data_IF_192677499820
#
_entry.id   IF_192677499820
#
_cell.length_a   1.000
_cell.length_b   1.000
_cell.length_c   1.000
_cell.angle_alpha   90.00
_cell.angle_beta   90.00
_cell.angle_gamma   90.00
#
_symmetry.space_group_name_H-M   'P 1'
#
loop_
_entity.id
_entity.type
_entity.pdbx_description
1 polymer ?
#
# COMPACT_ATOMS: atom_id res chain seq x y z
N UNK A 1 -38.72 -31.57 29.47
CA UNK A 1 -39.78 -30.76 28.66
C UNK A 1 -38.97 -29.33 29.52
N UNK A 2 -39.06 -28.16 28.35
CA UNK A 2 -38.87 -26.85 28.58
C UNK A 2 -37.14 -26.40 28.13
N UNK A 3 -37.61 -26.02 26.59
CA UNK A 3 -36.64 -24.92 25.98
C UNK A 3 -36.30 -23.95 26.45
N UNK A 4 -35.06 -23.53 26.20
CA UNK A 4 -34.39 -22.17 26.44
C UNK A 4 -33.81 -21.79 25.09
N UNK A 5 -34.00 -20.95 24.71
CA UNK A 5 -34.12 -20.56 23.42
C UNK A 5 -32.18 -19.52 23.26
N UNK A 6 -31.97 -19.56 21.69
CA UNK A 6 -30.73 -18.97 21.23
C UNK A 6 -31.37 -17.49 21.79
N UNK A 7 -30.13 -16.63 21.98
CA UNK A 7 -29.94 -15.75 21.59
C UNK A 7 -28.48 -14.83 20.74
N UNK A 8 -28.76 -14.70 19.34
CA UNK A 8 -27.50 -14.10 19.05
C UNK A 8 -27.26 -13.21 19.12
N UNK A 9 -26.76 -11.96 19.48
CA UNK A 9 -26.13 -10.85 18.92
C UNK A 9 -24.71 -10.63 19.40
N UNK A 10 -24.19 -10.19 18.37
CA UNK A 10 -23.18 -8.96 18.37
C UNK A 10 -22.31 -8.49 19.64
N UNK A 11 -20.81 -8.53 19.28
CA UNK A 11 -20.06 -7.99 20.24
C UNK A 11 -19.42 -6.92 18.78
N UNK A 12 -19.84 -5.95 18.39
CA UNK A 12 -19.05 -4.58 17.79
C UNK A 12 -18.79 -4.43 19.55
N UNK A 13 -17.25 -4.11 19.57
CA UNK A 13 -16.45 -3.14 20.32
C UNK A 13 -15.36 -3.34 20.99
N UNK A 14 -14.49 -2.48 20.43
CA UNK A 14 -13.11 -2.33 20.71
C UNK A 14 -12.86 -2.75 21.55
N UNK A 15 -12.05 -3.78 22.42
CA UNK A 15 -11.50 -3.18 23.75
C UNK A 15 -10.18 -2.96 24.06
N UNK A 16 -9.98 -1.26 24.16
CA UNK A 16 -9.44 -0.87 24.80
C UNK A 16 -8.96 -1.16 26.21
N UNK A 17 -8.07 -2.10 26.07
CA UNK A 17 -7.50 -2.52 27.92
C UNK A 17 -6.77 -1.46 28.04
N UNK A 18 -7.06 -0.46 29.03
CA UNK A 18 -6.34 0.34 29.87
C UNK A 18 -5.34 -0.47 31.16
N UNK A 19 -4.13 -0.52 30.58
CA UNK A 19 -3.29 -1.45 31.53
C UNK A 19 -2.35 -0.25 32.34
N UNK A 20 -2.63 0.05 33.88
CA UNK A 20 -2.14 0.84 34.64
C UNK A 20 -0.51 0.15 34.87
N UNK A 21 0.72 1.33 34.47
CA UNK A 21 1.53 1.57 34.74
C UNK A 21 3.10 0.68 35.01
N UNK A 22 3.49 -0.35 34.14
CA UNK A 22 4.67 -0.46 33.96
C UNK A 22 5.45 -0.54 32.37
N UNK A 23 6.05 0.68 32.44
CA UNK A 23 7.10 0.77 31.19
C UNK A 23 6.90 0.25 29.82
N UNK A 24 5.54 0.45 29.28
CA UNK A 24 4.90 0.37 28.06
C UNK A 24 5.25 1.37 27.28
N UNK A 25 6.33 1.64 26.40
CA UNK A 25 5.68 2.04 25.53
C UNK A 25 5.22 1.60 24.10
N UNK A 26 4.03 2.37 24.52
CA UNK A 26 2.84 2.28 23.17
C UNK A 26 3.61 2.35 21.88
N UNK A 27 4.13 1.47 21.10
CA UNK A 27 5.01 1.94 19.63
C UNK A 27 3.64 2.47 19.01
N UNK A 28 3.39 3.16 18.88
CA UNK A 28 2.51 4.36 18.12
C UNK A 28 2.81 3.48 16.91
N UNK A 29 2.33 2.51 16.03
CA UNK A 29 1.91 1.90 15.12
C UNK A 29 1.88 3.25 13.89
N UNK A 30 3.04 4.18 13.13
CA UNK A 30 2.50 4.61 12.69
C UNK A 30 1.62 3.57 11.57
N UNK A 31 0.90 3.97 11.02
CA UNK A 31 -0.28 3.48 10.23
C UNK A 31 0.18 3.04 8.53
N UNK A 32 1.56 3.83 8.70
CA UNK A 32 1.88 3.62 7.12
C UNK A 32 1.09 4.63 6.32
N UNK A 33 1.71 4.90 5.45
CA UNK A 33 0.74 5.29 4.17
C UNK A 33 -0.65 4.58 3.87
N UNK A 34 -2.07 4.72 3.71
CA UNK A 34 -2.71 3.95 3.48
C UNK A 34 -2.91 3.62 2.11
N UNK A 35 -2.95 2.12 1.66
CA UNK A 35 -2.93 1.26 0.85
C UNK A 35 -4.00 2.33 -0.21
N UNK A 36 -3.50 2.02 -1.80
CA UNK A 36 -3.61 3.24 -2.59
C UNK A 36 -4.91 1.22 -3.70
N UNK A 37 -5.89 1.65 -4.27
CA UNK A 37 -6.64 0.70 -4.87
C UNK A 37 -8.14 0.51 -4.91
N UNK A 38 -9.14 0.65 -5.44
CA UNK A 38 -10.47 0.46 -5.40
C UNK A 38 -10.99 -0.41 -4.08
N UNK A 39 -11.56 0.47 -3.27
CA UNK A 39 -12.26 0.35 -1.84
C UNK A 39 -11.32 0.67 -0.70
N UNK A 40 -10.31 1.69 -1.22
CA UNK A 40 -9.26 2.65 -0.51
C UNK A 40 -9.34 3.84 -0.47
N UNK A 41 -8.89 4.82 0.32
CA UNK A 41 -8.95 6.21 -0.06
C UNK A 41 -7.63 5.95 -1.10
N UNK A 42 -7.81 7.10 -1.82
CA UNK A 42 -7.37 7.64 -2.96
C UNK A 42 -7.19 9.12 -2.94
N UNK A 43 -5.85 9.25 -2.05
CA UNK A 43 -5.52 10.50 -2.15
C UNK A 43 -4.60 11.44 -3.46
N UNK A 44 -4.91 12.49 -4.07
CA UNK A 44 -4.35 12.75 -4.93
C UNK A 44 -2.95 12.27 -4.93
N UNK A 45 -2.20 12.96 -4.45
CA UNK A 45 -0.95 12.79 -4.21
C UNK A 45 -0.28 11.50 -4.45
N UNK A 46 -1.02 10.99 -3.69
CA UNK A 46 -0.71 9.06 -3.37
C UNK A 46 -0.46 8.58 -4.85
N UNK A 47 -1.69 8.69 -5.28
CA UNK A 47 -1.95 8.21 -6.56
C UNK A 47 -1.17 8.41 -7.61
N UNK A 48 -0.65 9.69 -7.73
CA UNK A 48 0.24 10.71 -8.57
C UNK A 48 1.52 9.74 -8.68
N UNK A 49 1.86 9.62 -7.74
CA UNK A 49 3.28 8.33 -7.01
C UNK A 49 2.60 6.61 -7.52
N UNK A 50 1.86 6.71 -7.51
CA UNK A 50 1.64 5.17 -7.98
C UNK A 50 1.55 5.29 -9.62
N UNK A 51 1.12 6.00 -10.42
CA UNK A 51 1.01 6.50 -11.45
C UNK A 51 2.59 6.44 -12.27
N UNK A 52 3.43 7.65 -11.59
CA UNK A 52 4.54 7.47 -11.62
C UNK A 52 5.51 6.05 -12.13
N UNK A 53 5.20 5.49 -10.89
CA UNK A 53 6.18 4.34 -10.79
C UNK A 53 5.79 3.34 -11.39
N UNK A 54 4.17 3.13 -11.88
CA UNK A 54 3.59 2.45 -12.47
C UNK A 54 4.12 2.46 -14.66
N UNK A 55 4.31 3.97 -14.63
CA UNK A 55 4.86 4.64 -15.73
C UNK A 55 6.23 4.33 -16.31
N UNK A 56 6.73 4.35 -15.17
CA UNK A 56 8.41 4.05 -14.97
C UNK A 56 8.52 2.56 -15.37
N UNK A 57 8.29 1.50 -14.27
CA UNK A 57 8.60 0.53 -14.59
C UNK A 57 7.65 -0.97 -15.89
N UNK A 58 6.55 -0.19 -16.06
CA UNK A 58 5.66 -0.93 -17.11
C UNK A 58 5.87 -0.35 -18.60
N UNK A 59 6.76 0.92 -19.06
CA UNK A 59 6.12 1.79 -19.83
C UNK A 59 5.27 2.19 -20.51
N UNK A 60 4.21 1.75 -19.65
CA UNK A 60 2.90 2.41 -19.83
C UNK A 60 2.83 4.19 -19.61
N UNK A 61 1.51 4.86 -20.67
CA UNK A 61 1.47 5.78 -20.81
C UNK A 61 0.56 6.51 -19.89
N UNK A 62 0.01 6.15 -18.73
CA UNK A 62 -0.87 6.48 -18.24
C UNK A 62 -0.67 8.20 -17.61
N UNK A 63 -1.84 8.84 -17.50
CA UNK A 63 -2.46 9.93 -16.72
C UNK A 63 -1.46 10.19 -15.73
N UNK A 64 -0.69 10.81 -15.31
CA UNK A 64 -0.26 11.55 -14.04
C UNK A 64 -1.45 12.38 -13.33
N UNK A 65 -2.76 12.19 -12.89
CA UNK A 65 -3.75 12.76 -12.78
C UNK A 65 -4.20 13.10 -11.37
N UNK A 66 -3.42 11.96 -10.36
CA UNK A 66 -3.52 11.83 -9.06
C UNK A 66 -5.42 10.70 -8.82
N UNK A 67 -6.03 10.37 -10.21
CA UNK A 67 -7.12 9.66 -9.81
C UNK A 67 -7.18 8.64 -10.29
N UNK A 68 -7.32 7.36 -9.27
CA UNK A 68 -7.36 6.13 -9.54
C UNK A 68 -8.37 5.13 -10.07
N UNK A 69 -8.13 5.36 -11.84
CA UNK A 69 -8.83 4.68 -12.42
C UNK A 69 -8.57 3.54 -13.22
N UNK A 70 -9.71 2.71 -14.38
CA UNK A 70 -9.39 1.60 -14.29
C UNK A 70 -7.51 1.42 -15.17
N UNK A 71 -7.19 2.40 -16.15
CA UNK A 71 -6.33 2.32 -16.35
C UNK A 71 -5.03 2.62 -15.16
N UNK A 72 -4.72 3.27 -14.27
CA UNK A 72 -4.31 2.80 -12.89
C UNK A 72 -3.92 1.74 -12.44
N UNK A 73 -5.29 1.14 -12.37
CA UNK A 73 -5.37 -0.37 -12.06
C UNK A 73 -4.52 -1.52 -12.63
N UNK A 74 -4.97 -1.68 -13.79
CA UNK A 74 -4.32 -2.46 -14.91
C UNK A 74 -3.13 -1.83 -15.26
N UNK A 75 -2.42 -0.92 -14.76
CA UNK A 75 -0.92 -1.03 -14.51
C UNK A 75 -0.17 -1.05 -13.73
N UNK A 76 -1.13 -1.08 -11.73
CA UNK A 76 -0.88 -1.64 -10.96
C UNK A 76 -0.77 -3.38 -11.23
N UNK A 77 -1.42 -3.64 -11.89
CA UNK A 77 -1.54 -5.07 -11.86
C UNK A 77 -0.22 -5.63 -12.73
N UNK A 78 -0.28 -4.85 -14.02
CA UNK A 78 1.48 -4.52 -14.92
C UNK A 78 2.09 -5.18 -13.77
N UNK A 79 2.51 -3.76 -13.15
CA UNK A 79 3.38 -3.68 -12.36
C UNK A 79 4.06 -4.64 -11.70
N UNK A 80 3.01 -5.14 -10.83
CA UNK A 80 3.16 -6.24 -9.91
C UNK A 80 3.74 -7.48 -10.66
N UNK A 81 2.97 -8.03 -11.82
CA UNK A 81 3.17 -9.17 -12.51
C UNK A 81 5.05 -8.86 -12.97
N UNK A 82 5.26 -7.38 -13.51
CA UNK A 82 6.60 -7.77 -14.04
C UNK A 82 7.68 -7.56 -12.99
N UNK A 83 7.50 -7.48 -12.02
CA UNK A 83 8.14 -7.10 -10.21
C UNK A 83 8.41 -8.42 -10.45
N UNK A 84 7.00 -9.07 -10.23
CA UNK A 84 7.52 -10.60 -9.59
C UNK A 84 8.52 -11.44 -10.69
N UNK A 85 8.53 -11.14 -12.10
CA UNK A 85 9.43 -12.12 -13.07
C UNK A 85 11.02 -11.54 -13.12
N UNK A 86 11.18 -10.55 -12.61
CA UNK A 86 12.54 -9.54 -12.79
C UNK A 86 13.22 -9.13 -11.57
N UNK A 87 12.31 -8.46 -10.81
CA UNK A 87 13.50 -7.61 -9.28
C UNK A 87 12.76 -8.03 -8.30
N UNK A 88 11.38 -8.44 -8.07
CA UNK A 88 11.00 -8.35 -6.54
C UNK A 88 11.17 -9.45 -5.98
N UNK A 89 11.66 -8.92 -4.46
CA UNK A 89 11.79 -9.64 -3.64
C UNK A 89 11.07 -10.49 -2.82
N UNK A 90 10.40 -10.06 -2.99
CA UNK A 90 9.20 -11.08 -2.41
C UNK A 90 7.76 -11.18 -3.39
N UNK A 91 7.11 -11.87 -3.84
CA UNK A 91 5.87 -12.21 -4.81
C UNK A 91 5.07 -11.46 -3.96
N UNK A 92 4.29 -10.84 -4.99
CA UNK A 92 3.25 -10.45 -5.30
C UNK A 92 2.37 -10.78 -5.43
N UNK A 93 1.27 -10.46 -4.73
CA UNK A 93 -0.68 -10.54 -5.54
C UNK A 93 -0.63 -9.92 -6.41
N UNK A 94 -1.38 -10.03 -7.52
CA UNK A 94 -1.38 -9.80 -8.55
C UNK A 94 -3.02 -9.28 -8.56
N UNK A 95 -3.13 -8.60 -7.57
CA UNK A 95 -4.83 -7.79 -7.29
C UNK A 95 -5.37 -6.18 -8.09
N UNK A 96 -4.04 -5.64 -8.40
CA UNK A 96 -3.93 -4.32 -8.63
C UNK A 96 -4.54 -3.14 -7.46
N UNK A 97 -4.32 -3.78 -6.63
CA UNK A 97 -4.10 -2.77 -5.36
C UNK A 97 -2.85 -2.85 -5.02
N UNK A 98 -2.38 -0.77 -5.10
CA UNK A 98 -0.55 -0.80 -4.21
C UNK A 98 -1.27 -0.58 -2.78
N UNK A 99 -0.69 -1.52 -2.35
CA UNK A 99 -0.14 -1.73 -1.26
C UNK A 99 1.17 -1.99 -0.25
N UNK A 100 1.28 -1.81 0.80
CA UNK A 100 2.85 -1.99 1.66
C UNK A 100 3.57 -2.72 1.19
N UNK A 101 3.10 -4.27 0.63
CA UNK A 101 3.97 -5.71 0.17
C UNK A 101 4.79 -4.62 -1.42
N UNK A 102 3.52 -4.46 -2.28
CA UNK A 102 3.84 -3.60 -3.69
C UNK A 102 4.84 -2.54 -3.66
N UNK A 103 4.74 -1.30 -2.28
CA UNK A 103 5.57 -0.37 -2.37
C UNK A 103 6.68 -0.78 -1.71
N UNK A 104 7.11 -1.86 -1.22
CA UNK A 104 8.52 -2.21 -0.71
C UNK A 104 8.81 -2.83 -1.88
N UNK A 105 8.68 -3.48 -2.56
CA UNK A 105 8.91 -3.88 -3.27
C UNK A 105 9.41 -2.76 -4.58
N UNK A 106 8.86 -1.83 -4.76
CA UNK A 106 9.00 -0.56 -5.73
C UNK A 106 9.94 0.19 -5.15
N UNK A 107 9.72 0.66 -3.85
CA UNK A 107 10.55 1.10 -3.53
C UNK A 107 12.24 1.02 -3.35
N UNK A 108 12.40 -0.49 -3.14
CA UNK A 108 13.47 -1.01 -2.83
C UNK A 108 14.21 -1.19 -4.22
N UNK A 109 13.73 -1.06 -5.02
CA UNK A 109 14.28 -1.39 -6.72
C UNK A 109 14.60 0.19 -6.66
N UNK A 110 13.74 0.70 -6.81
CA UNK A 110 13.85 2.24 -6.81
C UNK A 110 15.25 3.00 -6.61
N UNK A 111 15.69 2.80 -5.52
CA UNK A 111 16.95 3.34 -4.76
C UNK A 111 18.11 3.12 -5.97
N UNK A 112 18.02 1.37 -6.47
CA UNK A 112 19.35 1.15 -7.08
C UNK A 112 18.86 1.41 -8.72
N UNK A 113 17.69 2.00 -9.16
CA UNK A 113 17.75 2.23 -10.32
C UNK A 113 18.31 3.97 -10.72
N UNK A 114 19.61 4.03 -11.74
CA UNK A 114 20.14 4.32 -12.23
C UNK A 114 19.54 5.27 -13.25
N UNK A 115 18.85 4.34 -13.57
CA UNK A 115 17.96 5.32 -14.75
C UNK A 115 16.58 6.24 -14.59
N UNK A 116 16.09 6.19 -13.46
CA UNK A 116 15.31 6.78 -12.60
C UNK A 116 15.51 8.13 -11.92
N UNK A 117 14.30 9.18 -12.00
CA UNK A 117 14.77 10.73 -11.45
C UNK A 117 14.56 10.35 -9.83
N UNK A 118 15.76 10.41 -8.93
CA UNK A 118 15.64 10.30 -7.61
C UNK A 118 15.64 10.97 -7.14
N UNK A 119 15.31 12.30 -7.45
CA UNK A 119 14.29 13.26 -6.72
C UNK A 119 13.10 13.27 -6.65
N UNK A 120 12.68 12.85 -8.09
CA UNK A 120 10.77 12.19 -7.97
C UNK A 120 10.88 11.35 -7.07
N UNK A 121 11.55 10.00 -7.37
CA UNK A 121 11.01 8.86 -6.39
C UNK A 121 11.20 9.45 -4.91
N UNK A 122 12.50 9.80 -4.56
CA UNK A 122 12.27 10.39 -2.84
C UNK A 122 10.93 10.92 -2.54
N UNK A 123 10.92 11.92 -3.62
CA UNK A 123 9.57 12.53 -3.08
C UNK A 123 8.50 12.34 -3.13
N UNK A 124 7.82 11.19 -3.88
CA UNK A 124 7.14 9.85 -3.94
C UNK A 124 7.55 8.96 -2.92
N UNK A 125 8.15 8.49 -2.26
CA UNK A 125 8.28 7.49 -1.27
C UNK A 125 7.50 7.78 -0.12
N UNK A 126 7.70 9.21 0.73
CA UNK A 126 6.80 9.57 1.59
C UNK A 126 5.46 9.22 1.39
N UNK A 127 4.92 8.96 0.09
CA UNK A 127 3.55 8.95 0.07
C UNK A 127 2.96 7.83 -0.02
N UNK A 128 3.80 6.75 -0.46
CA UNK A 128 3.63 5.43 -0.98
C UNK A 128 3.59 4.14 0.49
N UNK A 129 2.43 3.69 0.52
CA UNK A 129 2.41 2.38 1.66
C UNK A 129 3.81 1.53 1.06
N UNK A 130 4.12 1.35 2.24
CA UNK A 130 5.56 0.29 2.67
C UNK A 130 5.57 -0.18 3.92
N UNK A 131 6.43 -0.69 4.32
CA UNK A 131 6.36 -1.92 5.54
C UNK A 131 7.41 -0.64 6.54
N UNK A 132 8.76 0.74 5.44
CA UNK A 132 9.53 0.99 6.43
C UNK A 132 9.23 2.27 5.29
N UNK A 133 9.22 3.45 6.14
CA UNK A 133 9.10 5.00 5.81
C UNK A 133 10.80 5.05 5.13
N UNK A 134 11.39 4.03 4.63
CA UNK A 134 12.74 4.46 4.22
C UNK A 134 12.81 4.47 2.76
N UNK A 135 13.33 5.39 1.78
CA UNK A 135 13.91 5.62 0.62
C UNK A 135 15.01 5.42 0.83
#
# INVERSE_FOLDING_TARGET
MKHLKALRSGVLGAAAVAVLAAGTTTVQADPGNPTVGYGYPNYARQVACVQFFVNWYTGMRIAVDGKFGPQTQLGVKRLQEISNRTWATKELVVDGVFGPGTGQVVLVHAKNDRGMDQYQAASCSHDLPSYSGVY
#
